data_IF_329695617353
#
_entry.id   IF_329695617353
#
_cell.length_a   1.000
_cell.length_b   1.000
_cell.length_c   1.000
_cell.angle_alpha   90.00
_cell.angle_beta   90.00
_cell.angle_gamma   90.00
#
_symmetry.space_group_name_H-M   'P 1'
#
loop_
_entity.id
_entity.type
_entity.pdbx_description
1 polymer ?
#
# COMPACT_ATOMS: atom_id res chain seq x y z
N UNK A 1 14.96 11.63 -13.52
CA UNK A 1 14.74 10.54 -13.68
C UNK A 1 13.33 10.56 -12.86
N UNK A 2 12.40 10.32 -13.08
CA UNK A 2 11.13 9.98 -12.30
C UNK A 2 11.06 9.41 -11.73
N UNK A 3 10.61 8.98 -10.41
CA UNK A 3 10.83 7.94 -9.33
C UNK A 3 9.19 7.53 -8.84
N UNK A 4 9.25 6.27 -8.49
CA UNK A 4 8.04 6.27 -7.93
C UNK A 4 7.70 6.47 -6.36
N UNK A 5 6.10 6.97 -6.00
CA UNK A 5 6.42 7.52 -4.66
C UNK A 5 4.99 6.78 -3.90
N UNK A 6 5.24 7.21 -2.69
CA UNK A 6 3.67 6.74 -2.23
C UNK A 6 3.14 8.30 -1.61
N UNK A 7 1.97 7.49 -1.62
CA UNK A 7 0.85 8.88 -1.70
C UNK A 7 0.43 8.69 -0.48
N UNK A 8 -0.09 9.32 0.49
CA UNK A 8 -1.03 8.77 2.05
C UNK A 8 -2.22 10.15 1.69
N UNK A 9 -3.49 9.30 1.59
CA UNK A 9 -4.90 10.32 1.77
C UNK A 9 -5.97 9.27 2.97
N UNK A 10 -6.68 10.67 3.02
CA UNK A 10 -7.96 10.12 4.19
C UNK A 10 -8.96 9.13 3.19
N UNK A 11 -9.48 8.63 3.38
CA UNK A 11 -10.52 7.80 2.96
C UNK A 11 -11.20 7.89 3.56
N UNK A 12 -12.34 8.54 3.16
CA UNK A 12 -14.03 8.64 4.33
C UNK A 12 -14.88 7.56 3.52
N UNK A 13 -14.79 6.96 2.52
CA UNK A 13 -16.04 6.72 1.58
C UNK A 13 -16.43 5.02 2.86
N UNK A 14 -15.93 4.92 3.69
CA UNK A 14 -15.99 3.92 4.02
C UNK A 14 -16.56 4.31 5.88
N UNK A 15 -16.43 5.55 5.64
CA UNK A 15 -17.06 6.20 7.37
C UNK A 15 -18.54 6.07 7.55
N UNK A 16 -18.80 5.38 8.86
CA UNK A 16 -20.27 5.33 8.86
C UNK A 16 -20.12 6.28 10.53
N UNK A 17 -19.62 7.25 10.31
CA UNK A 17 -19.90 8.03 11.33
C UNK A 17 -18.57 8.81 11.94
N UNK A 18 -17.75 7.92 12.23
CA UNK A 18 -16.72 8.69 13.42
C UNK A 18 -15.66 8.46 12.39
N UNK A 19 -15.36 7.21 12.20
CA UNK A 19 -13.93 6.88 12.03
C UNK A 19 -13.37 7.50 10.53
N UNK A 20 -11.85 8.20 10.19
CA UNK A 20 -11.30 8.45 9.22
C UNK A 20 -10.51 7.70 8.84
N UNK A 21 -10.27 7.00 7.84
CA UNK A 21 -8.71 6.31 7.78
C UNK A 21 -7.61 6.83 6.63
N UNK A 22 -6.37 6.43 6.96
CA UNK A 22 -5.34 6.99 6.28
C UNK A 22 -5.36 5.78 5.25
N UNK A 23 -4.78 5.76 4.61
CA UNK A 23 -4.44 4.72 3.10
C UNK A 23 -3.21 5.32 2.23
N UNK A 24 -2.43 4.48 2.51
CA UNK A 24 -1.47 4.99 0.93
C UNK A 24 -1.60 4.36 -0.46
N UNK A 25 -1.18 4.74 -1.46
CA UNK A 25 -0.68 3.83 -2.67
C UNK A 25 0.84 4.46 -3.13
N UNK A 26 1.21 3.03 -3.64
CA UNK A 26 2.46 3.56 -4.11
C UNK A 26 2.39 4.03 -6.05
N UNK A 27 2.81 4.61 -6.32
CA UNK A 27 2.47 5.06 -7.85
C UNK A 27 3.82 5.46 -8.97
N UNK A 28 3.51 4.47 -9.46
CA UNK A 28 4.96 4.35 -10.66
C UNK A 28 5.17 5.71 -11.17
N UNK A 29 6.19 5.81 -11.86
CA UNK A 29 6.50 7.05 -12.15
C UNK A 29 5.64 7.58 -13.33
N UNK A 30 5.42 6.45 -13.91
CA UNK A 30 4.16 6.84 -15.45
C UNK A 30 3.04 6.95 -14.97
N UNK A 31 2.51 7.43 -13.81
CA UNK A 31 1.18 7.46 -13.06
C UNK A 31 0.76 6.34 -12.47
N UNK A 32 0.71 5.38 -13.32
CA UNK A 32 -0.19 4.33 -12.40
C UNK A 32 0.31 3.70 -11.05
N UNK A 33 -0.57 3.22 -10.89
CA UNK A 33 -0.90 2.03 -9.10
C UNK A 33 -0.12 1.46 -9.15
N UNK A 34 1.03 0.97 -8.57
CA UNK A 34 1.72 0.02 -8.29
C UNK A 34 0.96 -0.76 -7.42
N UNK A 35 0.64 -0.73 -6.36
CA UNK A 35 0.13 -1.09 -5.36
C UNK A 35 -0.76 -0.31 -4.17
N UNK A 36 -1.13 -0.36 -3.48
CA UNK A 36 -1.96 0.41 -2.16
C UNK A 36 -1.69 -0.55 -0.75
N UNK A 37 -2.48 -0.02 -0.28
CA UNK A 37 -2.26 0.07 1.90
C UNK A 37 -3.13 -1.64 2.08
N UNK A 38 -4.18 -1.48 1.19
CA UNK A 38 -5.19 -2.87 1.21
C UNK A 38 -6.26 -2.37 2.36
N UNK A 39 -5.86 -1.64 3.50
CA UNK A 39 -6.11 -1.30 4.66
C UNK A 39 -6.17 -0.18 4.99
N UNK A 40 -7.07 -0.06 5.69
CA UNK A 40 -7.28 1.68 6.07
C UNK A 40 -6.29 1.39 7.86
N UNK A 41 -6.06 2.62 7.98
CA UNK A 41 -5.14 2.63 9.18
C UNK A 41 -5.52 3.99 10.18
N UNK A 42 -5.67 4.43 11.48
CA UNK A 42 -6.66 4.64 12.12
C UNK A 42 -5.67 5.75 12.40
N UNK A 43 -4.37 6.22 12.33
CA UNK A 43 -2.99 7.37 12.41
C UNK A 43 -2.21 7.53 11.02
N UNK A 44 -2.73 8.71 10.77
CA UNK A 44 -1.33 9.02 9.70
C UNK A 44 -0.35 8.20 10.18
N UNK A 45 0.65 8.12 11.23
CA UNK A 45 1.64 7.50 11.57
C UNK A 45 1.96 6.55 11.26
N UNK A 46 0.56 5.81 11.67
CA UNK A 46 0.31 3.97 11.41
C UNK A 46 0.77 3.93 10.17
N UNK A 47 0.10 4.51 9.07
CA UNK A 47 0.30 4.80 7.67
C UNK A 47 1.62 4.88 7.14
N UNK A 48 2.05 5.62 7.80
CA UNK A 48 3.95 5.82 7.30
C UNK A 48 3.96 4.58 7.88
N UNK A 49 4.36 4.10 8.88
CA UNK A 49 4.81 2.76 9.49
C UNK A 49 4.82 1.90 8.81
N UNK A 50 3.93 1.77 8.12
CA UNK A 50 3.60 0.35 6.64
C UNK A 50 4.18 1.01 5.83
N UNK A 51 4.12 2.68 5.19
CA UNK A 51 5.38 2.36 4.04
C UNK A 51 6.49 2.29 4.47
N UNK A 52 7.22 3.04 5.42
CA UNK A 52 8.60 2.47 6.09
C UNK A 52 9.05 0.63 5.73
N UNK A 53 7.82 -0.27 6.07
CA UNK A 53 8.12 -1.08 6.34
C UNK A 53 8.14 -2.26 4.97
N UNK A 54 7.10 -1.59 3.92
CA UNK A 54 7.18 -2.05 2.13
C UNK A 54 8.42 -1.37 1.82
N UNK A 55 9.06 0.08 1.68
CA UNK A 55 10.66 0.00 1.59
C UNK A 55 11.34 -0.76 2.15
N UNK A 56 11.42 -1.27 3.38
CA UNK A 56 12.46 -2.11 3.87
C UNK A 56 12.50 -3.27 3.43
N UNK A 57 10.79 -3.80 3.32
CA UNK A 57 11.03 -5.63 3.33
C UNK A 57 10.73 -5.84 1.72
N UNK A 58 10.38 -4.83 0.79
CA UNK A 58 9.84 -5.04 -0.17
C UNK A 58 11.26 -5.99 -1.27
N UNK A 59 12.28 -4.81 -1.30
CA UNK A 59 13.51 -5.20 -2.12
C UNK A 59 13.76 -6.73 -1.60
N UNK A 60 13.81 -7.33 -0.53
CA UNK A 60 14.12 -8.53 -0.05
C UNK A 60 13.08 -9.82 -0.36
N UNK A 61 11.98 -9.34 -0.32
CA UNK A 61 10.51 -9.86 -0.49
C UNK A 61 10.76 -10.95 -1.92
N UNK A 62 10.69 -12.20 -1.38
CA UNK A 62 10.53 -13.22 -2.49
C UNK A 62 8.86 -13.19 -3.13
N UNK A 63 9.15 -14.55 -4.36
CA UNK A 63 7.36 -14.30 -4.80
C UNK A 63 7.28 -15.89 -4.76
N UNK A 64 6.41 -15.71 -4.12
CA UNK A 64 5.62 -17.44 -3.78
C UNK A 64 4.26 -17.48 -4.49
N UNK A 65 4.36 -18.29 -5.90
CA UNK A 65 3.35 -18.23 -6.54
C UNK A 65 2.07 -19.42 -5.93
N UNK A 66 0.92 -18.86 -5.54
CA UNK A 66 -0.17 -20.03 -5.27
C UNK A 66 -1.10 -20.19 -6.51
N UNK A 67 -0.55 -19.83 -7.22
CA UNK A 67 -1.43 -19.78 -8.13
C UNK A 67 -1.73 -21.27 -8.89
N UNK A 68 -0.81 -21.41 -9.58
CA UNK A 68 -0.86 -22.89 -9.48
C UNK A 68 -1.09 -24.26 -9.16
N UNK A 69 -1.04 -23.95 -8.10
CA UNK A 69 -1.18 -25.08 -6.96
C UNK A 69 -0.44 -26.80 -7.92
N UNK A 70 -0.54 -26.89 -7.67
CA UNK A 70 0.07 -28.27 -8.41
C UNK A 70 -0.48 -27.91 -9.19
N UNK A 71 0.32 -27.61 -10.06
CA UNK A 71 -0.19 -27.83 -11.54
C UNK A 71 0.48 -28.17 -11.63
N UNK A 72 0.95 -28.94 -12.03
CA UNK A 72 2.08 -29.29 -11.91
C UNK A 72 1.83 -29.29 -13.33
#
# INVERSE_FOLDING_TARGET
>A
MAAAKFEIFKDKSKVTGKAVEFRWRLIHANGQVIANSGEGYTTKANAISGINSVKENAPNATVEDKTASKEP
#
